data_IF_610291632877
#
_entry.id   IF_610291632877
#
_cell.length_a   1.000
_cell.length_b   1.000
_cell.length_c   1.000
_cell.angle_alpha   90.00
_cell.angle_beta   90.00
_cell.angle_gamma   90.00
#
_symmetry.space_group_name_H-M   'P 1'
#
loop_
_entity.id
_entity.type
_entity.pdbx_description
1 polymer ?
#
# COMPACT_ATOMS: atom_id res chain seq x y z
N UNK A 1 -11.03 -22.17 -5.89
CA UNK A 1 -12.18 -21.13 -5.38
C UNK A 1 -11.70 -19.73 -6.17
N UNK A 2 -13.07 -19.30 -6.54
CA UNK A 2 -12.94 -17.79 -7.14
C UNK A 2 -13.10 -16.53 -6.20
N UNK A 3 -13.71 -17.21 -4.72
CA UNK A 3 -14.07 -16.05 -3.98
C UNK A 3 -13.89 -16.66 -2.73
N UNK A 4 -13.60 -15.92 -1.85
CA UNK A 4 -13.38 -16.25 -0.48
C UNK A 4 -14.61 -16.43 0.38
N UNK A 5 -15.80 -16.09 -0.03
CA UNK A 5 -17.58 -16.60 -0.27
C UNK A 5 -17.55 -17.63 0.04
N UNK A 6 -17.06 -18.07 -1.46
CA UNK A 6 -17.63 -19.55 -1.85
C UNK A 6 -16.81 -20.97 -0.65
N UNK A 7 -15.13 -20.73 -0.63
CA UNK A 7 -14.62 -21.31 0.59
C UNK A 7 -15.17 -20.88 1.86
N UNK A 8 -15.59 -20.09 2.40
CA UNK A 8 -16.62 -19.85 3.76
C UNK A 8 -17.88 -20.84 3.79
N UNK A 9 -18.50 -20.41 2.31
CA UNK A 9 -19.85 -21.54 2.18
C UNK A 9 -19.64 -22.60 2.42
N UNK A 10 -18.55 -23.27 1.65
CA UNK A 10 -17.99 -24.77 1.35
C UNK A 10 -17.56 -25.20 3.01
N UNK A 11 -16.99 -24.56 3.64
CA UNK A 11 -16.35 -24.84 5.20
C UNK A 11 -17.51 -25.31 6.13
N UNK A 12 -19.05 -24.34 5.96
CA UNK A 12 -20.36 -24.48 6.97
C UNK A 12 -20.83 -25.56 6.21
N UNK A 13 -21.16 -25.78 4.64
CA UNK A 13 -21.42 -27.18 4.81
C UNK A 13 -21.07 -28.33 4.29
N UNK A 14 -20.33 -28.16 5.44
CA UNK A 14 -19.07 -29.72 5.66
C UNK A 14 -18.58 -30.29 4.28
N UNK A 15 -18.51 -29.45 2.94
CA UNK A 15 -17.45 -29.50 1.97
C UNK A 15 -16.56 -29.79 2.13
N UNK A 16 -15.79 -29.39 2.79
CA UNK A 16 -14.20 -28.84 3.11
C UNK A 16 -14.04 -28.92 5.03
N UNK A 17 -12.74 -29.26 4.97
CA UNK A 17 -12.85 -29.70 6.60
C UNK A 17 -11.90 -28.32 7.34
N UNK A 18 -11.35 -27.42 6.36
CA UNK A 18 -10.81 -26.38 6.80
C UNK A 18 -9.95 -25.42 5.65
N UNK A 19 -10.18 -24.20 6.26
CA UNK A 19 -9.47 -23.06 5.26
C UNK A 19 -8.58 -21.95 6.21
N UNK A 20 -7.70 -21.99 5.52
CA UNK A 20 -6.10 -20.70 5.38
C UNK A 20 -6.64 -19.52 5.32
N UNK A 21 -6.92 -18.51 5.85
CA UNK A 21 -7.46 -16.92 5.21
C UNK A 21 -6.54 -16.17 6.32
N UNK A 22 -6.51 -14.97 5.38
CA UNK A 22 -5.95 -13.91 6.64
C UNK A 22 -6.61 -12.99 6.98
N UNK A 23 -6.14 -12.60 8.73
CA UNK A 23 -6.44 -12.08 9.53
C UNK A 23 -7.49 -10.74 8.91
N UNK A 24 -7.19 -9.93 8.16
CA UNK A 24 -7.67 -9.01 7.76
C UNK A 24 -9.27 -9.33 7.00
N UNK A 25 -9.90 -11.16 7.10
CA UNK A 25 -11.02 -11.55 6.17
C UNK A 25 -11.45 -11.43 7.91
N UNK A 26 -11.43 -11.57 9.16
CA UNK A 26 -12.41 -11.76 10.10
C UNK A 26 -13.42 -11.09 9.86
N UNK A 27 -13.72 -9.96 8.93
CA UNK A 27 -15.23 -9.30 9.13
C UNK A 27 -16.30 -9.94 8.32
N UNK A 28 -15.58 -11.08 7.20
CA UNK A 28 -16.58 -11.61 6.42
C UNK A 28 -17.08 -12.75 7.15
N UNK A 29 -16.99 -13.49 8.45
CA UNK A 29 -17.28 -14.32 9.07
C UNK A 29 -18.31 -13.80 10.26
N UNK A 30 -18.05 -12.46 10.29
CA UNK A 30 -19.22 -11.42 11.38
C UNK A 30 -20.37 -11.20 10.09
N UNK A 31 -20.02 -10.96 9.12
CA UNK A 31 -21.40 -10.64 8.02
C UNK A 31 -22.21 -11.68 7.35
N UNK A 32 -21.19 -12.91 8.09
CA UNK A 32 -22.38 -14.53 7.70
C UNK A 32 -23.13 -14.56 8.49
N UNK A 33 -22.72 -13.96 9.73
CA UNK A 33 -23.88 -14.46 10.82
C UNK A 33 -24.59 -13.36 11.03
N UNK A 34 -24.26 -11.88 10.78
CA UNK A 34 -25.52 -11.03 10.62
C UNK A 34 -26.49 -11.29 9.44
N UNK A 35 -26.01 -11.70 8.38
CA UNK A 35 -26.72 -12.29 7.12
C UNK A 35 -27.56 -14.08 7.46
N UNK A 36 -28.47 -14.22 8.60
CA UNK A 36 -28.28 -15.28 9.01
C UNK A 36 -27.89 -17.08 8.37
N UNK A 37 -26.25 -16.94 8.20
CA UNK A 37 -25.30 -17.95 8.22
C UNK A 37 -24.79 -17.90 9.92
N UNK A 38 -24.17 -19.42 9.95
CA UNK A 38 -23.72 -19.56 11.53
C UNK A 38 -22.60 -18.57 12.01
N UNK A 39 -22.62 -18.39 12.84
CA UNK A 39 -21.41 -18.52 13.90
C UNK A 39 -19.91 -19.04 13.62
N UNK A 40 -19.42 -18.16 12.68
CA UNK A 40 -17.81 -19.64 12.30
C UNK A 40 -16.77 -19.12 13.93
N UNK A 41 -16.76 -18.03 14.31
CA UNK A 41 -16.52 -17.35 15.10
C UNK A 41 -15.44 -18.19 16.37
N UNK A 42 -16.65 -19.58 16.54
CA UNK A 42 -16.00 -20.60 17.75
C UNK A 42 -15.18 -21.33 17.01
N UNK A 43 -14.98 -21.23 15.70
CA UNK A 43 -14.49 -22.51 14.54
C UNK A 43 -13.36 -21.93 14.64
N UNK A 44 -12.54 -20.79 14.65
CA UNK A 44 -11.42 -20.34 14.11
C UNK A 44 -10.06 -20.56 15.19
N UNK A 45 -9.43 -21.08 14.80
CA UNK A 45 -7.82 -21.33 15.80
C UNK A 45 -7.35 -20.93 14.92
N UNK A 46 -6.49 -19.48 15.55
CA UNK A 46 -5.65 -18.72 15.09
C UNK A 46 -4.07 -20.00 14.98
N UNK A 47 -4.00 -20.42 13.97
CA UNK A 47 -2.58 -21.18 13.61
C UNK A 47 -0.99 -20.46 13.67
N UNK A 48 -1.18 -19.14 13.33
CA UNK A 48 -0.24 -18.73 13.53
C UNK A 48 -0.67 -17.25 14.77
N UNK A 49 0.45 -16.93 15.50
CA UNK A 49 0.31 -15.59 15.73
C UNK A 49 1.61 -15.13 14.96
N UNK A 50 0.68 -14.09 13.96
CA UNK A 50 1.64 -13.65 12.79
C UNK A 50 2.70 -12.42 14.18
N UNK A 51 3.65 -13.26 14.70
CA UNK A 51 4.36 -12.00 15.15
C UNK A 51 4.37 -11.11 14.19
N UNK A 52 3.58 -10.08 14.63
CA UNK A 52 3.84 -8.67 13.66
C UNK A 52 5.49 -8.39 14.20
N UNK A 53 6.15 -9.16 12.83
CA UNK A 53 7.81 -7.80 12.62
C UNK A 53 7.09 -6.34 12.64
N UNK A 54 6.95 -5.52 13.84
CA UNK A 54 7.85 -4.40 13.90
C UNK A 54 8.84 -5.06 13.37
N UNK A 55 9.08 -4.65 11.83
CA UNK A 55 10.30 -4.24 11.33
C UNK A 55 9.76 -2.89 11.32
N UNK A 56 10.92 -2.21 12.35
CA UNK A 56 11.35 -1.04 12.33
C UNK A 56 10.98 -0.62 11.16
N UNK A 57 10.06 0.14 10.59
CA UNK A 57 10.48 0.60 9.27
C UNK A 57 11.68 1.91 9.59
N UNK A 58 12.56 0.87 8.95
CA UNK A 58 13.67 1.86 8.77
C UNK A 58 13.53 2.79 7.58
N UNK A 59 13.10 3.66 8.84
CA UNK A 59 13.13 4.91 7.49
C UNK A 59 14.55 5.61 6.37
N UNK A 60 14.35 4.31 5.82
CA UNK A 60 15.56 4.61 4.83
C UNK A 60 16.12 6.15 4.86
N UNK A 61 16.37 6.89 5.81
CA UNK A 61 16.79 7.66 4.99
C UNK A 61 17.32 7.62 3.95
N UNK A 62 16.90 8.21 3.11
CA UNK A 62 17.62 8.09 1.39
C UNK A 62 19.09 8.63 1.38
N UNK A 63 19.91 8.78 2.64
CA UNK A 63 21.41 9.28 2.78
C UNK A 63 20.96 11.01 2.97
N UNK A 64 19.86 11.57 2.65
CA UNK A 64 20.03 13.10 3.06
C UNK A 64 20.02 13.18 4.52
N UNK A 65 20.98 14.12 5.05
CA UNK A 65 20.83 14.64 5.85
C UNK A 65 19.98 15.79 6.05
N UNK A 66 18.72 15.64 5.94
CA UNK A 66 18.22 17.01 5.39
C UNK A 66 17.79 17.49 7.50
N UNK A 67 17.88 19.02 7.44
CA UNK A 67 17.28 19.05 8.84
C UNK A 67 15.86 19.98 8.67
N UNK A 68 15.17 19.27 9.38
CA UNK A 68 13.44 19.49 8.67
C UNK A 68 13.04 20.41 9.10
N UNK A 69 13.87 21.21 10.28
CA UNK A 69 13.76 23.02 11.10
C UNK A 69 14.41 23.77 10.31
N UNK A 70 15.32 23.53 9.10
CA UNK A 70 15.92 24.38 8.46
C UNK A 70 16.24 24.51 6.97
N UNK A 71 16.24 23.03 6.41
CA UNK A 71 16.21 23.08 5.38
C UNK A 71 14.75 22.60 4.34
N UNK A 72 14.82 22.51 3.25
CA UNK A 72 13.69 22.78 2.19
C UNK A 72 13.97 20.80 1.70
N UNK A 73 12.97 20.55 1.76
CA UNK A 73 12.70 18.82 1.51
C UNK A 73 11.49 18.69 0.87
N UNK A 74 11.44 17.51 0.37
CA UNK A 74 10.58 17.18 -0.64
C UNK A 74 10.20 16.02 0.07
N UNK A 75 8.64 15.76 0.24
CA UNK A 75 7.77 13.97 0.56
C UNK A 75 7.56 13.71 -0.92
N UNK A 76 7.43 12.56 -0.89
CA UNK A 76 6.63 11.80 -1.71
C UNK A 76 5.18 10.96 -0.87
N UNK A 77 4.07 11.45 -1.52
CA UNK A 77 2.67 11.17 -0.98
C UNK A 77 2.72 9.88 -1.83
N UNK A 78 1.83 8.93 -1.23
CA UNK A 78 1.43 7.84 -2.13
C UNK A 78 0.15 7.41 -1.81
N UNK A 79 -0.90 7.36 -2.26
CA UNK A 79 -1.94 6.33 -2.12
C UNK A 79 -2.19 5.58 -2.92
N UNK A 80 -2.93 4.47 -2.53
CA UNK A 80 -2.68 2.78 -3.09
C UNK A 80 -4.21 2.35 -2.69
N UNK A 81 -4.64 1.81 -3.25
CA UNK A 81 -6.20 0.57 -3.26
C UNK A 81 -5.40 -1.04 -3.44
N UNK A 82 -6.01 -1.54 -1.98
CA UNK A 82 -5.72 -2.87 -1.88
C UNK A 82 -6.64 -3.74 -2.77
N UNK A 83 -6.89 -3.13 -3.76
CA UNK A 83 -7.99 -3.92 -4.31
C UNK A 83 -7.74 -5.30 -4.88
N UNK A 84 -6.19 -5.26 -5.58
CA UNK A 84 -6.10 -6.18 -6.16
C UNK A 84 -5.50 -7.52 -5.15
N UNK A 85 -6.37 -8.53 -5.02
CA UNK A 85 -6.42 -9.69 -4.39
C UNK A 85 -5.06 -10.46 -4.59
N UNK A 86 -4.00 -10.55 -4.47
CA UNK A 86 -2.92 -11.28 -4.66
C UNK A 86 -1.78 -10.31 -5.29
N UNK A 87 -1.81 -9.30 -5.29
CA UNK A 87 -0.55 -8.25 -5.38
C UNK A 87 -0.17 -8.17 -4.28
N UNK A 88 1.07 -8.58 -3.29
CA UNK A 88 1.66 -7.46 -2.43
C UNK A 88 1.61 -6.40 -2.24
N UNK A 89 1.79 -5.26 -3.32
CA UNK A 89 2.14 -4.29 -3.43
C UNK A 89 1.10 -3.69 -4.38
N UNK A 90 0.06 -3.17 -4.07
CA UNK A 90 -0.81 -2.05 -4.82
C UNK A 90 -0.38 -1.15 -6.00
N UNK A 91 -0.58 -0.89 -6.62
CA UNK A 91 -0.65 0.23 -7.49
C UNK A 91 -0.82 1.83 -7.22
N UNK A 92 0.36 2.72 -7.55
CA UNK A 92 -0.10 4.15 -6.86
C UNK A 92 -1.36 4.58 -7.44
N UNK A 93 -2.44 4.88 -7.06
CA UNK A 93 -3.49 5.64 -7.60
C UNK A 93 -3.57 7.13 -7.26
N UNK A 94 -2.51 7.73 -6.27
CA UNK A 94 -2.34 8.46 -5.99
C UNK A 94 -1.09 9.22 -5.85
N UNK A 95 0.02 10.23 -6.21
CA UNK A 95 1.70 10.46 -6.30
C UNK A 95 1.17 11.59 -6.77
N UNK A 96 1.69 12.72 -5.51
CA UNK A 96 1.98 13.73 -4.78
C UNK A 96 3.18 13.84 -4.27
N UNK A 97 3.94 15.41 -5.04
CA UNK A 97 5.34 15.09 -4.35
C UNK A 97 4.61 17.10 -3.63
N UNK A 98 5.00 16.41 -2.62
CA UNK A 98 5.21 17.82 -1.61
C UNK A 98 6.86 18.49 -1.29
N UNK A 99 7.07 19.66 -1.60
CA UNK A 99 8.05 20.34 -1.42
C UNK A 99 7.52 21.53 -0.66
N UNK A 100 9.01 21.24 0.85
CA UNK A 100 8.21 22.20 2.10
C UNK A 100 9.25 22.94 2.42
N UNK A 101 9.45 24.16 2.29
CA UNK A 101 10.57 25.47 2.55
C UNK A 101 9.95 25.41 4.12
N UNK A 102 10.86 24.76 4.98
CA UNK A 102 10.59 25.62 6.47
C UNK A 102 11.21 27.01 6.79
N UNK A 103 12.44 27.69 6.05
CA UNK A 103 12.58 28.95 6.37
C UNK A 103 11.36 30.19 5.79
N UNK A 104 10.46 29.73 5.03
CA UNK A 104 9.16 30.48 4.13
C UNK A 104 7.99 30.05 4.49
N UNK A 105 7.62 28.75 5.27
CA UNK A 105 6.72 28.04 5.66
C UNK A 105 5.54 28.02 4.97
N UNK A 106 6.36 27.42 3.63
CA UNK A 106 5.68 27.26 2.20
C UNK A 106 5.66 25.87 2.22
N UNK A 107 4.79 24.92 1.04
CA UNK A 107 4.42 23.95 0.75
C UNK A 107 4.26 24.08 -0.48
N UNK A 108 4.25 23.57 -1.42
CA UNK A 108 3.87 23.47 -2.93
C UNK A 108 4.18 22.05 -2.94
N UNK A 109 2.58 21.71 -4.12
CA UNK A 109 2.33 20.39 -4.21
C UNK A 109 2.23 20.24 -5.80
N UNK A 110 2.77 19.07 -5.84
CA UNK A 110 2.97 18.31 -7.27
C UNK A 110 1.88 17.58 -7.53
N UNK A 111 0.91 17.45 -8.40
CA UNK A 111 0.02 15.92 -8.27
C UNK A 111 0.51 15.60 -9.53
N UNK A 112 0.84 14.38 -9.76
CA UNK A 112 0.83 13.57 -10.84
C UNK A 112 0.07 12.42 -11.37
N UNK A 113 -0.22 12.76 -12.69
CA UNK A 113 -1.38 11.25 -13.05
C UNK A 113 -1.09 10.17 -13.09
N UNK A 114 -1.69 9.31 -12.59
CA UNK A 114 -1.03 7.47 -12.29
C UNK A 114 -1.02 6.84 -13.77
N UNK A 115 -1.49 7.45 -14.59
CA UNK A 115 -1.26 6.98 -16.02
C UNK A 115 -0.45 7.97 -17.20
N UNK A 116 0.38 8.36 -16.38
CA UNK A 116 1.42 9.44 -16.69
C UNK A 116 2.42 7.95 -17.68
N UNK A 117 2.47 8.34 -18.75
CA UNK A 117 3.35 7.50 -19.68
C UNK A 117 5.21 7.97 -20.06
N UNK A 118 5.70 7.10 -18.84
CA UNK A 118 7.00 7.83 -18.48
C UNK A 118 7.84 6.41 -18.90
N UNK A 119 9.59 6.97 -19.19
CA UNK A 119 10.60 5.80 -18.82
C UNK A 119 10.11 5.33 -17.34
N UNK A 120 10.09 3.95 -17.25
CA UNK A 120 10.44 3.11 -15.72
C UNK A 120 12.12 2.92 -15.78
N UNK A 121 12.51 3.52 -14.58
CA UNK A 121 13.79 3.15 -14.24
C UNK A 121 14.28 1.62 -13.98
N UNK A 122 13.67 0.70 -13.53
CA UNK A 122 14.15 -0.53 -13.25
C UNK A 122 14.08 -1.47 -14.52
N UNK A 123 12.83 -0.74 -15.67
CA UNK A 123 12.01 -1.38 -16.28
C UNK A 123 13.60 -0.84 -18.20
N UNK A 124 14.91 -0.63 -17.65
CA UNK A 124 16.40 0.04 -18.58
C UNK A 124 15.27 1.22 -19.33
N UNK A 125 14.13 1.95 -18.89
CA UNK A 125 14.07 3.11 -19.21
C UNK A 125 12.89 2.83 -20.34
N UNK A 126 12.52 1.71 -20.42
CA UNK A 126 10.96 1.06 -21.21
C UNK A 126 9.93 2.12 -20.65
N UNK A 127 9.46 2.24 -21.60
CA UNK A 127 7.77 3.46 -21.17
C UNK A 127 6.70 2.50 -20.60
N UNK A 128 6.53 3.21 -19.91
CA UNK A 128 4.84 2.86 -19.17
C UNK A 128 4.46 3.78 -18.31
N UNK A 129 3.18 2.93 -17.97
CA UNK A 129 2.44 3.54 -16.93
C UNK A 129 3.32 4.37 -15.93
N UNK A 130 3.23 5.70 -14.78
CA UNK A 130 4.20 5.67 -13.52
C UNK A 130 3.76 4.99 -12.58
N UNK A 131 2.41 4.88 -12.61
CA UNK A 131 2.53 3.72 -11.42
C UNK A 131 2.53 1.95 -11.24
N UNK A 132 2.74 1.56 -12.96
CA UNK A 132 3.33 0.18 -12.95
C UNK A 132 4.43 0.07 -12.10
N UNK A 133 5.69 1.13 -11.84
CA UNK A 133 6.74 1.07 -11.30
C UNK A 133 6.26 0.46 -9.56
N UNK A 134 5.48 0.88 -8.66
CA UNK A 134 4.98 0.38 -7.65
C UNK A 134 5.11 -0.70 -7.56
N UNK A 135 4.28 -1.36 -8.66
CA UNK A 135 3.72 -2.20 -8.50
C UNK A 135 5.19 -3.43 -8.40
N UNK A 136 6.79 -2.92 -9.59
CA UNK A 136 7.80 -3.76 -8.82
C UNK A 136 8.27 -3.55 -7.74
N UNK A 137 8.69 -2.40 -7.17
CA UNK A 137 8.84 -2.07 -6.14
C UNK A 137 8.74 -0.67 -5.61
N UNK A 138 8.70 -0.63 -4.25
CA UNK A 138 8.86 1.46 -3.44
C UNK A 138 10.16 1.93 -4.01
N UNK A 139 11.26 1.20 -4.16
CA UNK A 139 12.24 2.20 -4.78
C UNK A 139 11.91 2.36 -6.51
N UNK A 140 11.76 1.48 -6.99
CA UNK A 140 11.90 1.55 -8.70
C UNK A 140 10.86 2.79 -8.78
N UNK A 141 9.56 2.91 -8.07
CA UNK A 141 8.68 3.65 -8.31
C UNK A 141 9.56 5.28 -7.44
N UNK A 142 10.02 4.89 -6.41
CA UNK A 142 10.71 6.66 -6.01
C UNK A 142 12.02 6.78 -7.00
N UNK A 143 12.31 6.31 -7.76
CA UNK A 143 13.26 6.44 -8.72
C UNK A 143 12.90 6.49 -10.30
N UNK A 144 11.70 5.91 -10.21
CA UNK A 144 10.88 6.64 -11.71
C UNK A 144 10.44 7.75 -11.25
N UNK A 145 9.77 8.24 -10.17
CA UNK A 145 9.18 9.77 -10.23
C UNK A 145 10.06 10.71 -9.76
N UNK A 146 11.72 10.36 -9.26
CA UNK A 146 12.75 11.76 -9.38
C UNK A 146 13.34 11.53 -10.61
N UNK A 147 13.41 10.68 -11.59
CA UNK A 147 13.26 10.42 -12.52
C UNK A 147 12.68 11.46 -13.80
N UNK A 148 11.67 11.39 -12.92
CA UNK A 148 10.31 11.97 -14.12
C UNK A 148 10.05 13.30 -14.00
N UNK A 149 10.21 13.83 -12.54
CA UNK A 149 10.34 15.18 -11.96
C UNK A 149 11.34 15.86 -11.74
N UNK A 150 12.67 15.47 -11.91
CA UNK A 150 14.03 15.75 -11.67
C UNK A 150 14.24 16.51 -10.04
N UNK A 151 13.29 15.89 -9.21
CA UNK A 151 13.34 16.21 -7.76
C UNK A 151 13.94 14.98 -6.84
N UNK A 152 14.72 15.50 -5.93
CA UNK A 152 14.96 14.10 -4.92
C UNK A 152 14.10 14.23 -4.06
N UNK A 153 13.31 12.79 -3.52
CA UNK A 153 12.55 12.20 -2.53
C UNK A 153 13.83 11.81 -1.37
N UNK A 154 13.35 13.22 -0.53
CA UNK A 154 14.14 12.93 1.33
C UNK A 154 13.24 11.72 1.89
N UNK A 155 11.79 12.08 1.94
CA UNK A 155 11.02 11.19 2.32
C UNK A 155 9.84 10.63 1.65
N UNK A 156 9.30 9.36 1.95
CA UNK A 156 8.19 9.26 1.53
C UNK A 156 7.21 8.52 2.48
N UNK A 157 5.58 9.02 2.10
CA UNK A 157 4.45 8.28 2.76
C UNK A 157 3.54 7.52 1.69
N UNK A 158 3.09 6.14 2.59
CA UNK A 158 2.55 5.59 1.78
C UNK A 158 0.81 5.48 2.97
N UNK A 159 -0.34 5.51 2.22
CA UNK A 159 -1.39 5.76 2.54
C UNK A 159 -2.36 4.53 1.45
N UNK A 160 -3.16 3.25 2.16
CA UNK A 160 -4.53 2.73 1.84
C UNK A 160 -5.61 3.18 2.06
N UNK A 161 -6.08 3.18 1.61
CA UNK A 161 -8.15 3.62 1.84
C UNK A 161 -8.05 3.11 2.44
N UNK A 162 -8.33 2.02 3.30
CA UNK A 162 -8.51 1.86 5.26
C UNK A 162 -7.61 2.70 5.97
N UNK A 163 -6.43 3.19 5.47
CA UNK A 163 -5.89 3.95 6.94
C UNK A 163 -6.56 5.66 6.72
N UNK A 164 -7.02 5.63 5.54
CA UNK A 164 -7.90 7.18 5.35
C UNK A 164 -9.36 7.10 5.80
N UNK A 165 -9.83 5.81 6.27
CA UNK A 165 -11.23 5.04 6.79
C UNK A 165 -11.22 4.99 8.22
N UNK A 166 -9.98 5.13 9.13
CA UNK A 166 -9.40 4.96 10.58
C UNK A 166 -9.23 6.20 11.19
N UNK A 167 -9.06 7.34 10.60
CA UNK A 167 -9.33 8.71 10.82
C UNK A 167 -10.37 9.28 11.04
#
# INVERSE_FOLDING_TARGET
YTTNDEMVTDLYDGNIDAIIILDGYKSLYAKTAESGGADLSGMVNTFYDVQTFEKEVEITNTGTNVNISTDPFNILLIGYSRTDIGSPIGLADAIIVASVNPKTYTVSMLSIARDSYVPISCYGGTKDKINSARGTSRACFIETVESYTGMKMDFYMEADYEAVVAV
#
